data_IF_080236258552
#
_entry.id   IF_080236258552
#
_cell.length_a   1.000
_cell.length_b   1.000
_cell.length_c   1.000
_cell.angle_alpha   90.00
_cell.angle_beta   90.00
_cell.angle_gamma   90.00
#
_symmetry.space_group_name_H-M   'P 1'
#
loop_
_entity.id
_entity.type
_entity.pdbx_description
1 polymer ?
#
# COMPACT_ATOMS: atom_id res chain seq x y z
N UNK A 1 8.43 15.84 24.18
CA UNK A 1 7.48 15.26 24.49
C UNK A 1 6.56 14.94 23.82
N UNK A 2 6.36 13.50 23.34
CA UNK A 2 5.29 13.47 21.97
C UNK A 2 4.20 12.96 23.22
N UNK A 3 2.62 13.20 22.62
CA UNK A 3 1.63 13.65 22.87
C UNK A 3 1.40 12.38 22.61
N UNK A 4 0.79 11.45 23.39
CA UNK A 4 0.46 9.69 22.98
C UNK A 4 -1.00 10.24 22.81
N UNK A 5 -1.68 9.49 21.68
CA UNK A 5 -2.97 9.93 21.04
C UNK A 5 -3.74 8.67 21.99
N UNK A 6 -4.68 8.99 23.38
CA UNK A 6 -5.22 8.79 24.33
C UNK A 6 -6.43 8.38 23.80
N UNK A 7 -7.06 8.40 22.39
CA UNK A 7 -8.60 9.32 22.09
C UNK A 7 -8.92 8.04 21.07
N UNK A 8 -8.51 6.29 21.36
CA UNK A 8 -9.42 5.18 21.00
C UNK A 8 -9.69 4.36 21.22
N UNK A 9 -9.73 4.13 22.65
CA UNK A 9 -10.71 2.91 23.76
C UNK A 9 -11.90 3.21 23.31
N UNK A 10 -12.39 2.38 22.26
CA UNK A 10 -14.23 2.15 22.32
C UNK A 10 -14.77 1.39 23.14
N UNK A 11 -13.93 0.49 23.72
CA UNK A 11 -14.54 -0.53 24.87
C UNK A 11 -13.51 -0.43 26.31
N UNK A 12 -14.14 -0.33 26.92
CA UNK A 12 -13.51 -0.63 28.42
C UNK A 12 -12.63 -1.72 28.21
N UNK A 13 -10.86 -1.95 28.33
CA UNK A 13 -10.09 -3.21 28.12
C UNK A 13 -10.74 -3.99 29.33
N UNK A 14 -11.66 -3.75 30.15
CA UNK A 14 -12.00 -5.09 31.07
C UNK A 14 -13.52 -5.24 31.54
N UNK A 15 -14.29 -6.78 30.72
CA UNK A 15 -15.27 -6.65 30.53
C UNK A 15 -15.41 -7.87 32.30
N UNK A 16 -16.76 -7.46 32.45
CA UNK A 16 -17.35 -8.38 33.68
C UNK A 16 -17.96 -9.51 33.35
N UNK A 17 -17.48 -10.53 34.10
CA UNK A 17 -18.49 -11.60 33.65
C UNK A 17 -20.05 -11.48 33.07
N UNK A 18 -20.67 -12.64 32.59
CA UNK A 18 -22.29 -12.41 32.54
C UNK A 18 -22.49 -12.48 33.68
N UNK A 19 -23.55 -11.74 33.50
CA UNK A 19 -24.67 -11.82 35.27
C UNK A 19 -24.00 -11.56 36.51
N UNK A 20 -22.58 -10.69 36.34
CA UNK A 20 -21.68 -10.45 37.61
C UNK A 20 -23.16 -9.28 38.51
N UNK A 21 -23.63 -8.76 38.25
CA UNK A 21 -24.11 -7.76 38.87
C UNK A 21 -25.49 -8.26 39.17
N UNK A 22 -26.28 -9.32 38.30
CA UNK A 22 -27.58 -10.22 39.03
C UNK A 22 -27.43 -10.22 40.62
N UNK A 23 -27.08 -10.53 41.32
CA UNK A 23 -26.89 -11.02 42.66
C UNK A 23 -25.73 -10.15 43.16
N UNK A 24 -25.52 -9.09 43.08
CA UNK A 24 -24.53 -7.92 43.42
C UNK A 24 -25.11 -7.80 44.97
N UNK A 25 -26.37 -7.15 45.00
CA UNK A 25 -27.15 -6.42 46.37
C UNK A 25 -27.23 -8.02 47.31
N UNK A 26 -27.44 -8.72 47.07
CA UNK A 26 -27.86 -9.66 47.96
C UNK A 26 -26.53 -10.42 48.08
N UNK A 27 -25.02 -10.19 47.54
CA UNK A 27 -23.78 -10.65 48.23
C UNK A 27 -23.04 -9.60 49.05
N UNK A 28 -23.71 -8.20 48.58
CA UNK A 28 -23.20 -7.54 49.37
C UNK A 28 -24.26 -7.56 50.84
N UNK A 29 -25.85 -7.50 50.99
CA UNK A 29 -25.86 -7.64 51.96
C UNK A 29 -25.78 -8.73 52.66
N UNK A 30 -25.56 -9.97 52.32
CA UNK A 30 -24.73 -10.85 52.91
C UNK A 30 -23.73 -10.74 53.55
N UNK A 31 -22.70 -9.93 53.16
CA UNK A 31 -21.36 -9.78 53.51
C UNK A 31 -21.56 -8.57 54.78
N UNK A 32 -22.56 -7.35 54.59
CA UNK A 32 -22.75 -6.56 55.16
C UNK A 32 -23.70 -7.04 56.90
N UNK A 33 -24.66 -7.76 56.57
CA UNK A 33 -25.13 -8.55 57.99
C UNK A 33 -23.94 -9.74 58.53
N UNK A 34 -22.79 -10.26 57.75
CA UNK A 34 -21.53 -10.79 58.26
C UNK A 34 -21.08 -10.21 59.22
N UNK A 35 -20.93 -8.78 58.68
CA UNK A 35 -20.02 -7.64 59.24
C UNK A 35 -20.56 -7.39 60.31
N UNK A 36 -21.53 -7.16 60.66
CA UNK A 36 -21.96 -7.07 62.24
C UNK A 36 -21.79 -8.38 63.13
N UNK A 37 -21.54 -9.00 62.89
CA UNK A 37 -20.90 -9.70 63.68
C UNK A 37 -19.14 -9.92 63.84
N UNK A 38 -19.00 -8.93 63.44
CA UNK A 38 -17.08 -8.39 62.78
C UNK A 38 -17.04 -7.31 63.86
N UNK A 39 -18.25 -6.87 64.04
CA UNK A 39 -17.86 -5.83 65.44
C UNK A 39 -17.68 -6.42 66.87
N UNK A 40 -17.72 -7.58 67.41
CA UNK A 40 -17.25 -8.35 68.33
C UNK A 40 -15.32 -8.43 68.26
N UNK A 41 -15.35 -8.28 67.00
CA UNK A 41 -13.72 -8.88 66.20
C UNK A 41 -12.64 -7.58 67.03
N UNK A 42 -12.33 -7.60 67.92
CA UNK A 42 -11.38 -6.44 68.63
C UNK A 42 -9.98 -6.25 68.05
N UNK A 43 -9.60 -7.07 67.13
CA UNK A 43 -8.39 -7.40 66.42
C UNK A 43 -8.61 -6.73 64.79
N UNK A 44 -7.99 -6.14 64.14
CA UNK A 44 -8.08 -5.62 62.85
C UNK A 44 -7.35 -7.25 62.08
N UNK A 45 -8.60 -7.70 61.32
CA UNK A 45 -8.20 -9.21 60.69
C UNK A 45 -6.89 -8.80 60.13
N UNK A 46 -5.97 -7.96 59.42
CA UNK A 46 -4.55 -7.82 58.87
C UNK A 46 -4.01 -6.76 59.77
N UNK A 47 -3.04 -7.26 60.30
CA UNK A 47 -1.56 -6.32 60.61
C UNK A 47 -0.95 -5.68 60.02
N UNK A 48 -0.48 -4.67 59.97
CA UNK A 48 0.56 -4.21 59.11
C UNK A 48 2.07 -4.75 59.58
N UNK A 49 2.98 -4.52 58.59
CA UNK A 49 4.21 -4.93 59.29
C UNK A 49 4.54 -3.44 60.20
N UNK A 50 5.65 -4.30 60.82
CA UNK A 50 6.43 -2.98 61.94
C UNK A 50 7.11 -2.20 60.61
N UNK A 51 7.27 -0.65 61.17
CA UNK A 51 7.52 0.03 60.66
C UNK A 51 7.51 0.39 58.85
N UNK A 52 6.22 -0.53 58.35
CA UNK A 52 5.91 -0.15 57.07
C UNK A 52 5.79 1.18 56.72
N UNK A 53 4.67 1.94 57.28
CA UNK A 53 4.91 3.78 56.60
C UNK A 53 6.27 4.55 56.86
N UNK A 54 7.15 4.09 58.02
CA UNK A 54 8.42 4.60 58.45
C UNK A 54 9.33 4.43 56.96
N UNK A 55 9.38 3.13 56.68
CA UNK A 55 10.47 2.46 55.68
C UNK A 55 9.55 2.35 54.47
N UNK A 56 8.84 3.12 54.33
CA UNK A 56 7.29 3.26 53.07
C UNK A 56 8.42 4.38 51.71
N UNK A 57 9.10 5.37 52.39
CA UNK A 57 9.85 6.52 51.45
C UNK A 57 10.88 5.78 51.04
N UNK A 58 11.95 5.29 51.55
CA UNK A 58 13.16 4.52 51.43
C UNK A 58 13.16 3.45 50.75
N UNK A 59 11.63 2.52 51.16
CA UNK A 59 12.24 1.19 50.29
C UNK A 59 11.48 1.61 48.61
N UNK A 60 10.68 2.86 48.24
CA UNK A 60 9.82 3.48 47.26
C UNK A 60 11.44 4.61 46.44
N UNK A 61 12.02 4.84 47.26
CA UNK A 61 13.40 5.55 46.40
C UNK A 61 14.53 4.58 45.70
N UNK A 62 14.65 4.03 46.98
CA UNK A 62 15.01 2.66 46.00
C UNK A 62 14.83 1.92 45.30
N UNK A 63 13.64 1.40 45.34
CA UNK A 63 13.28 0.44 44.04
C UNK A 63 13.05 1.94 42.67
N UNK A 64 12.70 2.81 42.93
CA UNK A 64 12.78 3.71 41.46
C UNK A 64 13.78 4.07 41.05
N UNK A 65 15.18 4.22 42.18
CA UNK A 65 16.33 3.95 41.47
C UNK A 65 17.40 2.82 40.90
N UNK A 66 16.70 1.32 41.69
CA UNK A 66 17.37 0.39 41.14
C UNK A 66 16.38 0.08 39.46
N UNK A 67 15.58 1.13 39.18
CA UNK A 67 14.82 0.68 37.73
C UNK A 67 16.24 1.36 37.31
N UNK A 68 17.10 0.64 36.74
CA UNK A 68 18.23 0.39 35.87
C UNK A 68 17.41 1.01 34.61
N UNK A 69 17.58 2.27 34.41
CA UNK A 69 17.34 2.64 32.48
C UNK A 69 17.83 1.44 31.30
N UNK A 70 16.83 1.04 30.55
CA UNK A 70 17.25 -0.12 29.60
C UNK A 70 18.45 0.77 28.99
N UNK A 71 19.23 0.06 29.16
CA UNK A 71 20.72 0.60 28.15
C UNK A 71 20.37 0.55 26.74
N UNK A 72 19.94 1.93 26.37
CA UNK A 72 19.47 2.01 24.88
C UNK A 72 20.45 2.09 24.17
N UNK A 73 21.11 1.09 23.39
CA UNK A 73 22.20 0.60 22.16
C UNK A 73 21.17 1.61 20.94
N UNK A 74 21.73 2.84 20.49
CA UNK A 74 21.08 3.11 18.97
C UNK A 74 22.03 2.07 18.22
N UNK A 75 20.57 1.37 17.51
CA UNK A 75 21.30 0.25 16.71
C UNK A 75 22.24 0.57 15.08
N UNK A 76 21.84 1.72 14.64
CA UNK A 76 22.50 2.59 13.51
C UNK A 76 22.49 3.67 13.86
N UNK A 77 23.39 4.65 13.51
CA UNK A 77 23.86 5.83 13.36
C UNK A 77 23.17 6.26 11.59
N UNK A 78 21.79 7.41 11.57
CA UNK A 78 21.47 7.46 10.26
C UNK A 78 22.67 8.06 9.49
N UNK A 79 23.50 9.00 9.67
CA UNK A 79 24.97 8.58 9.00
C UNK A 79 25.71 7.63 8.14
N UNK A 80 25.38 6.25 8.75
CA UNK A 80 25.95 5.31 7.77
C UNK A 80 25.05 4.90 6.54
N UNK A 81 23.57 4.67 7.19
CA UNK A 81 22.43 4.07 6.91
C UNK A 81 22.38 5.39 5.36
N UNK A 82 22.67 6.58 5.60
CA UNK A 82 22.83 7.88 4.41
C UNK A 82 23.78 7.95 3.67
N UNK A 83 24.89 7.10 3.90
CA UNK A 83 26.40 6.62 2.89
C UNK A 83 26.20 5.16 2.46
N UNK A 84 25.56 4.20 3.02
CA UNK A 84 25.14 3.25 2.69
C UNK A 84 24.18 3.00 1.66
N UNK A 85 23.26 3.92 1.62
CA UNK A 85 22.13 4.06 0.75
C UNK A 85 23.13 4.41 -0.83
N UNK A 86 23.60 5.90 -0.67
CA UNK A 86 24.45 6.31 -2.00
C UNK A 86 25.10 5.26 -2.44
N UNK A 87 25.93 4.61 -1.77
CA UNK A 87 26.61 3.14 -2.42
C UNK A 87 25.85 2.29 -2.84
N UNK A 88 24.48 1.91 -2.53
CA UNK A 88 24.03 1.10 -2.80
C UNK A 88 23.38 1.69 -4.66
N UNK A 89 22.76 2.78 -4.47
CA UNK A 89 22.14 3.60 -5.73
C UNK A 89 23.54 3.34 -6.89
N UNK A 90 24.48 4.03 -6.19
CA UNK A 90 26.12 3.72 -7.28
C UNK A 90 26.12 2.33 -7.79
N UNK A 91 25.90 1.16 -6.74
CA UNK A 91 26.47 -0.25 -7.32
C UNK A 91 25.15 -0.75 -8.73
N UNK A 92 23.72 0.08 -8.50
CA UNK A 92 22.35 -0.39 -9.30
C UNK A 92 22.87 0.64 -10.26
N UNK A 93 23.66 1.71 -10.48
CA UNK A 93 23.58 1.90 -12.02
C UNK A 93 24.95 1.77 -12.75
N UNK A 94 25.83 1.41 -11.64
CA UNK A 94 26.72 0.61 -12.24
C UNK A 94 26.27 -1.08 -13.16
N UNK A 95 25.72 -1.41 -12.52
CA UNK A 95 25.37 -2.65 -12.61
C UNK A 95 24.45 -2.19 -13.89
N UNK A 96 23.10 -1.57 -13.76
CA UNK A 96 22.54 -1.31 -14.82
C UNK A 96 23.12 -0.45 -16.82
N UNK A 97 24.70 0.01 -16.21
CA UNK A 97 25.13 0.59 -17.33
C UNK A 97 26.32 -0.53 -18.09
N UNK A 98 26.60 -1.67 -17.08
CA UNK A 98 27.60 -2.20 -17.44
C UNK A 98 27.00 -3.79 -17.93
N UNK A 99 25.85 -3.79 -17.10
CA UNK A 99 25.01 -5.14 -18.11
C UNK A 99 24.39 -5.10 -18.90
N UNK A 100 23.93 -3.78 -19.14
CA UNK A 100 23.07 -3.98 -20.80
C UNK A 100 23.62 -4.60 -21.10
N UNK A 101 23.07 -5.56 -21.78
CA UNK A 101 22.93 -6.37 -23.18
C UNK A 101 23.02 -5.54 -24.57
N UNK A 102 23.46 -5.73 -25.26
CA UNK A 102 23.48 -5.10 -26.58
C UNK A 102 22.40 -5.52 -27.65
N UNK A 103 21.19 -5.24 -26.86
CA UNK A 103 19.71 -5.24 -27.56
C UNK A 103 20.17 -4.22 -28.98
N UNK A 104 20.24 -4.43 -30.42
CA UNK A 104 20.86 -2.95 -30.84
C UNK A 104 19.39 -2.10 -31.05
N UNK A 105 19.62 -1.05 -30.31
CA UNK A 105 18.74 -0.12 -30.48
C UNK A 105 18.43 0.50 -31.69
N UNK A 106 18.09 0.08 -32.49
CA UNK A 106 17.62 0.67 -33.98
C UNK A 106 16.37 1.69 -33.92
N UNK A 107 16.80 2.92 -34.27
CA UNK A 107 16.78 3.64 -34.01
C UNK A 107 15.00 3.96 -34.49
N UNK A 108 14.96 2.80 -35.56
CA UNK A 108 13.36 2.40 -37.04
C UNK A 108 12.79 2.00 -35.60
N UNK A 109 12.99 1.53 -34.40
CA UNK A 109 12.18 0.52 -33.99
C UNK A 109 11.43 2.14 -32.52
N UNK A 110 11.98 2.38 -32.30
CA UNK A 110 11.80 3.78 -31.23
C UNK A 110 10.61 4.94 -32.09
N UNK A 111 10.89 4.96 -33.25
CA UNK A 111 10.78 6.05 -34.21
C UNK A 111 9.26 5.56 -34.49
N UNK A 112 9.36 4.03 -34.93
CA UNK A 112 7.46 3.54 -35.53
C UNK A 112 6.54 3.26 -34.41
N UNK A 113 7.14 2.93 -33.18
CA UNK A 113 6.59 2.75 -31.66
C UNK A 113 5.79 4.27 -31.26
N UNK A 114 6.58 5.29 -31.62
CA UNK A 114 6.41 6.60 -30.85
C UNK A 114 5.22 7.42 -32.30
N UNK A 115 5.24 6.79 -33.80
CA UNK A 115 4.51 7.40 -34.66
C UNK A 115 3.10 6.65 -34.53
N UNK A 116 3.55 5.24 -34.32
CA UNK A 116 2.01 5.11 -34.59
C UNK A 116 1.36 4.81 -33.11
N UNK A 117 1.80 5.53 -31.89
CA UNK A 117 1.00 6.00 -30.88
C UNK A 117 0.81 7.52 -30.38
N UNK A 118 1.08 8.79 -31.72
CA UNK A 118 1.18 9.56 -32.54
C UNK A 118 -0.02 9.48 -33.17
N UNK A 119 0.17 8.71 -34.00
CA UNK A 119 -1.24 7.99 -35.14
C UNK A 119 -2.50 8.10 -34.40
N UNK A 120 -2.22 6.81 -33.56
CA UNK A 120 -3.76 6.51 -32.86
C UNK A 120 -4.47 7.34 -32.20
N UNK A 121 -3.69 8.13 -31.41
CA UNK A 121 -3.87 9.42 -30.64
C UNK A 121 -4.72 9.84 -31.18
N UNK A 122 -4.19 10.55 -32.13
CA UNK A 122 -4.62 11.70 -32.97
C UNK A 122 -6.46 10.76 -33.72
N UNK A 123 -7.67 11.88 -33.83
CA UNK A 123 -8.67 11.30 -34.21
C UNK A 123 -8.33 11.70 -35.97
N UNK A 124 -7.58 10.86 -37.08
CA UNK A 124 -7.43 11.31 -37.99
C UNK A 124 -8.28 10.91 -38.64
N UNK A 125 -8.59 11.45 -39.85
CA UNK A 125 -9.86 10.72 -40.46
C UNK A 125 -8.94 10.16 -41.87
N UNK A 126 -9.51 9.99 -42.80
CA UNK A 126 -9.50 9.18 -44.07
C UNK A 126 -9.04 11.06 -45.27
N UNK A 127 -9.89 11.39 -45.09
CA UNK A 127 -9.41 12.77 -45.21
C UNK A 127 -8.25 13.75 -44.94
N UNK A 128 -7.92 13.72 -43.64
CA UNK A 128 -6.85 14.22 -43.37
C UNK A 128 -5.42 14.05 -43.40
N UNK A 129 -5.39 12.96 -43.85
CA UNK A 129 -4.29 11.70 -44.44
C UNK A 129 -4.26 12.50 -45.81
N UNK A 130 -5.00 12.32 -46.75
CA UNK A 130 -5.04 12.37 -47.97
C UNK A 130 -4.72 14.22 -48.08
N UNK A 131 -4.78 14.69 -47.29
CA UNK A 131 -4.60 16.12 -47.36
C UNK A 131 -3.17 16.61 -47.35
N UNK A 132 -2.42 15.92 -46.86
CA UNK A 132 -1.03 15.31 -46.72
C UNK A 132 -0.38 15.04 -47.65
N UNK A 133 -1.13 14.11 -48.30
CA UNK A 133 -0.44 13.51 -49.76
C UNK A 133 -0.57 14.55 -50.90
N UNK A 134 1.07 14.78 -51.14
CA UNK A 134 0.90 15.38 -53.01
C UNK A 134 0.39 14.40 -54.34
N UNK A 135 0.52 14.92 -55.02
CA UNK A 135 0.71 14.19 -56.77
C UNK A 135 1.93 13.67 -56.79
N UNK A 136 2.79 14.09 -56.02
CA UNK A 136 4.19 13.59 -56.70
C UNK A 136 4.50 12.00 -55.79
N UNK A 137 3.75 11.71 -54.45
CA UNK A 137 3.95 11.03 -53.48
C UNK A 137 2.69 9.62 -53.66
N UNK A 138 2.06 9.93 -54.65
CA UNK A 138 1.10 8.88 -55.59
C UNK A 138 1.52 8.32 -56.65
N UNK A 139 2.54 7.01 -56.08
CA UNK A 139 3.26 6.17 -57.30
C UNK A 139 2.59 5.95 -58.08
N UNK A 140 2.03 5.23 -59.06
CA UNK A 140 1.03 4.40 -59.78
C UNK A 140 1.47 2.95 -59.26
N UNK A 141 2.64 3.51 -59.44
CA UNK A 141 3.53 1.58 -59.40
C UNK A 141 3.50 1.06 -58.17
N UNK A 142 3.30 1.90 -57.11
CA UNK A 142 3.14 0.84 -55.47
C UNK A 142 1.52 0.46 -55.49
N UNK A 143 0.71 0.66 -56.23
CA UNK A 143 -0.59 0.04 -56.36
C UNK A 143 -0.83 -1.13 -57.21
N UNK A 144 0.25 -1.05 -57.91
CA UNK A 144 0.67 -2.13 -59.12
C UNK A 144 1.42 -3.42 -58.37
N UNK A 145 2.16 -2.81 -57.75
CA UNK A 145 3.25 -4.01 -57.02
C UNK A 145 2.71 -4.46 -55.67
N UNK A 146 1.87 -3.98 -54.78
CA UNK A 146 1.30 -4.37 -54.47
C UNK A 146 -0.17 -5.25 -54.60
N UNK A 147 0.06 -6.79 -54.73
CA UNK A 147 -0.92 -7.78 -55.64
C UNK A 147 -1.84 -8.00 -54.13
N UNK A 148 -3.10 -7.67 -53.99
CA UNK A 148 -3.80 -8.21 -53.12
C UNK A 148 -4.23 -9.81 -53.33
N UNK A 149 -4.31 -10.17 -51.99
CA UNK A 149 -4.89 -11.72 -52.27
C UNK A 149 -5.42 -11.61 -52.39
N UNK A 150 -6.46 -13.24 -53.34
CA UNK A 150 -7.73 -13.16 -54.16
C UNK A 150 -9.13 -13.03 -52.11
N UNK A 151 -8.09 -13.77 -51.56
CA UNK A 151 -8.80 -14.13 -49.92
C UNK A 151 -9.57 -12.86 -49.70
N UNK A 152 -7.99 -11.64 -49.65
CA UNK A 152 -8.26 -10.50 -48.95
C UNK A 152 -9.47 -9.61 -49.84
N UNK A 153 -9.51 -9.60 -50.66
CA UNK A 153 -10.53 -9.26 -51.88
C UNK A 153 -12.10 -9.80 -51.75
N UNK A 154 -11.94 -10.95 -51.51
CA UNK A 154 -13.09 -11.64 -51.22
C UNK A 154 -13.55 -10.70 -49.89
N UNK A 155 -13.02 -11.24 -49.04
CA UNK A 155 -13.33 -10.51 -47.45
C UNK A 155 -13.65 -9.35 -47.35
N UNK A 156 -13.12 -8.21 -48.15
CA UNK A 156 -13.51 -6.80 -48.52
C UNK A 156 -15.07 -6.69 -48.86
N UNK A 157 -15.02 -7.55 -50.05
CA UNK A 157 -16.69 -7.19 -50.98
C UNK A 157 -17.63 -7.85 -50.31
N UNK A 158 -17.15 -9.02 -49.22
CA UNK A 158 -18.60 -9.67 -48.51
C UNK A 158 -18.41 -8.70 -47.23
N UNK A 159 -17.72 -7.83 -47.18
CA UNK A 159 -18.27 -7.23 -45.75
C UNK A 159 -18.62 -5.47 -45.99
N UNK A 160 -18.07 -5.10 -47.49
CA UNK A 160 -18.49 -3.50 -47.44
C UNK A 160 -19.29 -3.48 -48.77
N UNK A 161 -19.76 -4.90 -49.59
CA UNK A 161 -20.55 -4.49 -50.74
C UNK A 161 -22.04 -5.05 -50.39
N UNK A 162 -22.60 -4.56 -50.79
CA UNK A 162 -24.52 -5.54 -50.66
C UNK A 162 -24.43 -6.26 -51.91
N UNK A 163 -25.39 -7.68 -52.04
CA UNK A 163 -26.08 -8.52 -53.16
C UNK A 163 -26.71 -7.99 -54.33
N UNK A 164 -27.18 -6.55 -53.44
CA UNK A 164 -27.87 -5.78 -54.78
C UNK A 164 -27.38 -4.70 -55.27
N UNK A 165 -26.03 -4.23 -54.62
CA UNK A 165 -25.17 -3.67 -55.44
C UNK A 165 -24.41 -3.75 -56.74
N UNK A 166 -24.12 -5.51 -56.42
CA UNK A 166 -23.89 -6.30 -57.51
C UNK A 166 -24.65 -6.58 -58.53
N UNK A 167 -26.03 -6.50 -58.30
CA UNK A 167 -26.70 -6.90 -59.18
C UNK A 167 -27.37 -5.73 -60.15
N UNK A 168 -27.46 -4.47 -59.30
CA UNK A 168 -27.75 -3.46 -59.72
C UNK A 168 -26.71 -2.51 -61.13
N UNK A 169 -25.08 -3.21 -61.40
CA UNK A 169 -24.11 -2.53 -62.30
C UNK A 169 -24.38 -3.24 -63.44
N UNK A 170 -25.19 -3.35 -64.26
CA UNK A 170 -24.87 -3.05 -65.91
C UNK A 170 -24.99 -2.41 -66.92
#
# INVERSE_FOLDING_TARGET
>A
MKKSELHNIKEPGYNTPSSYFDNFDDRLFKRLAVQKDLSEIDVPGFKIPNDYFENFETQLTERLNAIKEPKIRPLMSWRHVAFMSGAAAVLLLMFTVFLKTEVPLSITQVETASIEIYLNNENLNTYDIASYLNAEDIIADDFVANTFTDESLENYLLNNTSIEDLINEK
#
